data_IF_631022532901
#
_entry.id   IF_631022532901
#
_cell.length_a   1.000
_cell.length_b   1.000
_cell.length_c   1.000
_cell.angle_alpha   90.00
_cell.angle_beta   90.00
_cell.angle_gamma   90.00
#
_symmetry.space_group_name_H-M   'P 1'
#
loop_
_entity.id
_entity.type
_entity.pdbx_description
1 polymer ?
#
# COMPACT_ATOMS: atom_id res chain seq x y z
N UNK A 1 10.54 -15.72 -2.30
CA UNK A 1 9.63 -16.61 -2.60
C UNK A 1 8.91 -16.23 -1.31
N UNK A 2 7.32 -16.18 -1.76
CA UNK A 2 5.96 -16.02 -1.09
C UNK A 2 6.15 -17.21 0.19
N UNK A 3 6.14 -16.85 1.27
CA UNK A 3 6.12 -18.02 2.42
C UNK A 3 5.36 -18.94 2.63
N UNK A 4 3.66 -18.17 2.51
CA UNK A 4 2.71 -19.09 2.77
C UNK A 4 2.02 -19.81 1.64
N UNK A 5 2.89 -20.04 0.30
CA UNK A 5 2.49 -21.16 -0.61
C UNK A 5 2.93 -22.05 0.06
N UNK A 6 4.02 -22.29 -0.18
CA UNK A 6 4.72 -23.90 0.30
C UNK A 6 4.28 -24.64 1.63
N UNK A 7 4.23 -23.35 2.82
CA UNK A 7 3.30 -23.67 3.86
C UNK A 7 2.43 -24.17 3.86
N UNK A 8 1.06 -23.90 3.36
CA UNK A 8 -0.18 -24.09 2.79
C UNK A 8 -0.27 -25.77 2.42
N UNK A 9 0.66 -25.88 1.70
CA UNK A 9 1.02 -27.29 0.93
C UNK A 9 1.63 -28.39 1.86
N UNK A 10 2.25 -28.02 2.97
CA UNK A 10 2.62 -28.74 3.99
C UNK A 10 4.35 -28.54 4.07
N UNK A 11 4.51 -28.07 3.43
CA UNK A 11 6.10 -27.88 3.09
C UNK A 11 6.76 -26.77 4.87
N UNK A 12 7.76 -27.02 4.59
CA UNK A 12 8.57 -26.34 5.89
C UNK A 12 9.98 -25.51 5.22
N UNK A 13 9.92 -24.59 5.63
CA UNK A 13 11.31 -23.30 6.00
C UNK A 13 12.44 -24.44 6.42
N UNK A 14 13.29 -25.21 5.43
CA UNK A 14 14.76 -25.34 5.75
C UNK A 14 15.61 -24.49 5.77
N UNK A 15 15.92 -23.81 5.11
CA UNK A 15 16.89 -23.11 5.22
C UNK A 15 16.37 -21.45 4.34
N UNK A 16 16.93 -20.25 5.24
CA UNK A 16 16.58 -18.72 4.49
C UNK A 16 17.48 -18.20 4.48
N UNK A 17 17.78 -18.00 3.01
CA UNK A 17 19.32 -17.14 2.24
C UNK A 17 19.47 -15.79 3.29
N UNK A 18 20.32 -15.94 3.57
CA UNK A 18 21.58 -14.30 4.09
C UNK A 18 21.61 -13.64 3.17
N UNK A 19 21.87 -11.97 3.46
CA UNK A 19 21.93 -10.56 2.69
C UNK A 19 23.33 -11.13 1.85
N UNK A 20 23.08 -11.26 0.22
CA UNK A 20 23.75 -11.41 -0.85
C UNK A 20 24.50 -12.42 -0.62
N UNK A 21 24.04 -14.00 -0.25
CA UNK A 21 24.03 -14.94 -0.35
C UNK A 21 23.87 -15.84 -1.67
N UNK A 22 23.84 -16.45 -2.43
CA UNK A 22 23.93 -16.98 -3.48
C UNK A 22 24.15 -18.46 -3.40
N UNK A 23 23.16 -19.57 -3.82
CA UNK A 23 22.78 -21.29 -3.47
C UNK A 23 22.94 -21.68 -4.73
N UNK A 24 23.14 -22.70 -5.49
CA UNK A 24 22.86 -23.42 -6.75
C UNK A 24 21.85 -24.83 -5.96
N UNK A 25 20.43 -24.85 -6.22
CA UNK A 25 19.58 -25.84 -6.04
C UNK A 25 19.32 -26.17 -7.08
N UNK A 26 19.75 -28.32 -7.00
CA UNK A 26 19.42 -28.97 -7.69
C UNK A 26 18.06 -29.93 -6.75
N UNK A 27 18.18 -31.33 -7.61
CA UNK A 27 17.01 -32.12 -6.84
C UNK A 27 17.18 -32.92 -5.86
N UNK A 28 18.76 -32.91 -5.89
CA UNK A 28 19.65 -34.02 -5.04
C UNK A 28 20.23 -32.49 -3.44
N UNK A 29 20.31 -31.46 -3.96
CA UNK A 29 21.16 -31.10 -2.59
C UNK A 29 21.34 -29.20 -3.40
N UNK A 30 21.65 -28.84 -2.51
CA UNK A 30 21.71 -27.08 -1.88
C UNK A 30 22.98 -26.63 -2.21
N UNK A 31 23.95 -26.42 -3.00
CA UNK A 31 25.28 -25.50 -2.63
C UNK A 31 25.70 -24.42 -2.61
N UNK A 32 26.25 -23.77 -1.32
CA UNK A 32 26.10 -22.69 -1.63
C UNK A 32 28.02 -21.76 -2.24
N UNK A 33 27.61 -21.11 -3.18
CA UNK A 33 28.34 -20.57 -3.96
C UNK A 33 29.06 -19.67 -3.94
N UNK A 34 28.39 -18.70 -2.85
CA UNK A 34 28.91 -17.49 -2.06
C UNK A 34 27.95 -17.19 -0.75
N UNK A 35 28.88 -17.17 0.70
CA UNK A 35 28.81 -17.15 2.31
C UNK A 35 27.71 -15.56 1.91
N UNK A 36 26.57 -15.60 2.57
CA UNK A 36 25.97 -14.36 3.13
C UNK A 36 27.04 -13.29 3.65
N UNK A 37 26.25 -12.14 3.86
CA UNK A 37 27.05 -11.08 4.21
C UNK A 37 26.88 -10.93 5.55
N UNK A 38 27.33 -9.70 6.22
CA UNK A 38 27.16 -9.83 7.94
C UNK A 38 26.04 -9.05 8.10
N UNK A 39 25.86 -7.99 7.38
CA UNK A 39 24.75 -7.02 7.71
C UNK A 39 23.33 -6.94 6.50
N UNK A 40 22.44 -7.14 7.58
CA UNK A 40 20.83 -7.35 6.70
C UNK A 40 20.58 -6.04 6.85
N UNK A 41 19.99 -5.39 5.36
CA UNK A 41 20.08 -3.73 5.19
C UNK A 41 18.17 -4.79 4.40
N UNK A 42 17.08 -4.10 5.23
CA UNK A 42 15.56 -4.55 4.87
C UNK A 42 14.91 -3.36 5.09
N UNK A 43 13.67 -2.41 3.53
CA UNK A 43 13.33 -1.82 3.58
C UNK A 43 11.75 -2.39 3.54
N UNK A 44 11.30 -1.19 4.72
CA UNK A 44 10.56 -1.50 5.51
C UNK A 44 8.86 -1.42 4.28
N UNK A 45 9.23 -0.44 3.18
CA UNK A 45 8.40 -1.26 2.13
C UNK A 45 8.32 -2.62 1.97
N UNK A 46 8.60 -2.75 2.31
CA UNK A 46 7.84 -4.75 1.95
C UNK A 46 7.24 -5.50 2.48
N UNK A 47 7.09 -4.51 4.10
CA UNK A 47 5.83 -4.74 4.86
C UNK A 47 4.29 -3.58 4.74
N UNK A 48 4.81 -2.20 4.14
CA UNK A 48 3.80 -1.49 3.90
C UNK A 48 3.32 -1.38 2.73
N UNK A 49 4.07 -1.90 1.68
CA UNK A 49 3.29 -1.92 0.19
C UNK A 49 3.69 -3.50 -0.61
N UNK A 50 5.04 -3.96 -0.61
CA UNK A 50 4.97 -4.85 -1.70
C UNK A 50 4.91 -6.19 -1.11
N UNK A 51 5.04 -6.42 0.13
CA UNK A 51 4.93 -7.90 0.63
C UNK A 51 3.21 -8.79 0.82
N UNK A 52 3.19 -9.82 -0.18
CA UNK A 52 1.40 -10.43 -0.03
C UNK A 52 0.85 -10.51 1.84
N UNK A 53 -0.33 -10.24 1.74
CA UNK A 53 -0.68 -9.93 2.67
C UNK A 53 -0.47 -11.15 4.25
N UNK A 54 -0.59 -12.44 3.07
CA UNK A 54 -0.56 -13.45 4.24
C UNK A 54 0.79 -13.91 4.44
N UNK A 55 2.32 -13.12 3.78
CA UNK A 55 3.52 -13.62 3.80
C UNK A 55 4.27 -12.66 4.89
N UNK A 56 5.35 -13.77 5.87
CA UNK A 56 5.96 -13.56 6.94
C UNK A 56 7.32 -12.91 6.71
N UNK A 57 7.51 -11.97 6.79
CA UNK A 57 9.68 -11.66 7.04
C UNK A 57 9.77 -11.03 8.07
N UNK A 58 11.14 -12.03 8.10
CA UNK A 58 11.98 -11.84 9.56
C UNK A 58 10.64 -11.99 10.58
N UNK A 59 10.52 -12.91 10.91
CA UNK A 59 9.20 -13.05 11.25
C UNK A 59 7.91 -12.40 12.21
N UNK A 60 7.47 -11.37 10.80
CA UNK A 60 6.52 -10.34 10.71
C UNK A 60 5.94 -10.27 9.89
N UNK A 61 4.74 -10.70 10.02
CA UNK A 61 3.46 -11.12 9.30
C UNK A 61 2.91 -9.57 8.63
N UNK A 62 2.82 -9.61 7.14
CA UNK A 62 2.72 -8.44 6.58
C UNK A 62 1.33 -7.80 6.80
N UNK A 63 0.73 -8.24 6.95
CA UNK A 63 -1.26 -8.14 7.37
C UNK A 63 -1.03 -7.71 8.63
N UNK A 64 -0.23 -8.41 9.34
CA UNK A 64 -0.82 -7.56 10.86
C UNK A 64 0.10 -6.29 10.96
N UNK A 65 1.17 -6.43 10.32
CA UNK A 65 2.08 -5.06 10.38
C UNK A 65 1.35 -4.19 9.97
N UNK A 66 0.90 -3.68 8.86
CA UNK A 66 -0.62 -3.12 8.51
C UNK A 66 -1.31 -2.96 9.18
N UNK A 67 -1.91 -3.45 10.05
CA UNK A 67 -3.21 -3.04 10.92
C UNK A 67 -2.37 -2.67 12.36
N UNK A 68 -0.91 -2.54 12.76
CA UNK A 68 -0.67 -2.10 14.01
C UNK A 68 0.43 -0.54 13.53
N UNK A 69 0.43 -0.37 11.60
CA UNK A 69 0.84 0.91 11.17
C UNK A 69 -0.27 1.51 11.23
N UNK A 70 -1.44 0.87 10.64
CA UNK A 70 -3.18 2.24 11.15
C UNK A 70 -3.36 2.62 12.26
N UNK A 71 -2.93 1.41 13.40
CA UNK A 71 -3.50 2.09 14.35
C UNK A 71 -2.23 3.00 15.31
N UNK A 72 -1.35 2.79 14.97
CA UNK A 72 0.04 3.94 15.32
C UNK A 72 0.24 5.24 14.50
N UNK A 73 -0.88 5.15 13.48
CA UNK A 73 -1.42 6.64 12.93
C UNK A 73 -2.65 7.20 13.31
N UNK A 74 -3.72 6.53 13.44
CA UNK A 74 -4.71 6.87 14.85
C UNK A 74 -4.46 7.39 16.18
N UNK A 75 -3.63 6.55 16.91
CA UNK A 75 -2.52 7.53 17.76
C UNK A 75 -2.09 8.47 18.02
N UNK A 76 -1.41 8.52 16.83
CA UNK A 76 -0.94 9.89 16.70
C UNK A 76 -1.83 11.21 16.04
N UNK A 77 -2.73 10.83 15.54
CA UNK A 77 -3.77 11.60 15.34
C UNK A 77 -4.60 12.01 16.56
N UNK A 78 -4.78 10.96 17.62
CA UNK A 78 -5.65 11.12 18.71
C UNK A 78 -4.75 12.96 19.39
N UNK A 79 -3.63 12.22 19.77
CA UNK A 79 -2.26 12.92 20.76
C UNK A 79 -1.64 14.10 20.31
N UNK A 80 -2.24 14.38 18.48
CA UNK A 80 -2.33 15.66 18.37
C UNK A 80 -3.65 16.56 18.30
N UNK A 81 -4.25 15.64 18.90
CA UNK A 81 -5.70 16.72 18.74
C UNK A 81 -6.27 16.80 17.55
N UNK A 82 -6.01 16.41 16.64
CA UNK A 82 -6.69 16.47 15.48
C UNK A 82 -8.25 15.43 15.27
N UNK A 83 -9.07 16.55 16.63
CA UNK A 83 -10.61 15.81 16.17
C UNK A 83 -10.55 15.85 15.21
N UNK A 84 -11.53 15.33 14.03
CA UNK A 84 -11.96 15.41 12.96
C UNK A 84 -13.56 14.75 13.41
N UNK A 85 -14.80 15.06 12.22
CA UNK A 85 -16.10 14.71 12.62
C UNK A 85 -16.35 14.31 10.96
N UNK A 86 -15.48 12.61 11.46
CA UNK A 86 -15.37 11.07 10.32
C UNK A 86 -16.52 10.82 10.83
N UNK A 87 -16.98 10.68 9.70
CA UNK A 87 -18.64 9.32 9.58
C UNK A 87 -17.77 7.94 9.35
N UNK A 88 -17.07 7.84 8.21
CA UNK A 88 -15.99 6.81 8.07
C UNK A 88 -14.51 6.69 7.72
N UNK A 89 -14.01 6.01 7.78
CA UNK A 89 -12.99 5.22 7.42
C UNK A 89 -12.67 4.26 6.43
N UNK A 90 -11.97 4.44 5.38
CA UNK A 90 -11.86 4.22 4.45
C UNK A 90 -10.56 3.59 3.74
N UNK A 91 -9.99 2.50 2.82
CA UNK A 91 -8.62 2.50 2.45
C UNK A 91 -8.80 2.45 1.33
N UNK A 92 -7.27 2.86 0.97
CA UNK A 92 -7.50 3.10 -0.74
C UNK A 92 -7.10 1.59 -1.46
N UNK A 93 -8.16 0.45 -2.19
CA UNK A 93 -8.10 -0.73 -2.22
C UNK A 93 -6.38 -0.72 -3.27
N UNK A 94 -6.07 -1.82 -3.19
CA UNK A 94 -6.31 -3.15 -1.80
C UNK A 94 -5.20 -2.56 -0.43
N UNK A 95 -3.77 -2.29 -1.22
CA UNK A 95 -2.64 -2.02 -0.15
C UNK A 95 -2.88 -1.16 1.42
N UNK A 96 -3.20 -0.09 1.00
CA UNK A 96 -4.37 1.07 2.17
C UNK A 96 -5.59 0.44 3.08
N UNK A 97 -6.21 -0.77 2.43
CA UNK A 97 -6.77 -1.41 3.22
C UNK A 97 -6.78 -1.43 4.76
N UNK A 98 -5.47 -2.25 4.44
CA UNK A 98 -5.50 -2.94 6.26
C UNK A 98 -4.90 -2.31 6.90
N UNK A 99 -3.82 -0.54 6.71
CA UNK A 99 -3.88 -0.02 7.52
C UNK A 99 -4.85 1.14 7.60
N UNK A 100 -5.92 1.12 6.73
CA UNK A 100 -7.22 1.86 6.90
C UNK A 100 -8.11 1.02 8.08
N UNK A 101 -8.28 -0.45 8.33
CA UNK A 101 -8.54 -1.07 9.41
C UNK A 101 -7.66 -0.93 10.83
N UNK A 102 -7.23 -0.81 10.39
CA UNK A 102 -6.18 -0.60 11.08
C UNK A 102 -6.58 0.78 12.40
N UNK A 103 -6.26 1.94 11.27
CA UNK A 103 -6.75 2.55 11.79
C UNK A 103 -8.17 3.31 12.47
N UNK A 104 -8.91 2.18 12.11
CA UNK A 104 -10.88 2.53 12.47
C UNK A 104 -10.63 1.72 13.43
N UNK A 105 -10.11 0.54 14.07
CA UNK A 105 -10.13 -0.43 15.07
C UNK A 105 -9.21 1.24 16.27
N UNK A 106 -8.60 1.28 16.35
CA UNK A 106 -8.03 2.09 17.18
C UNK A 106 -8.46 3.70 17.17
N UNK A 107 -8.53 4.58 16.29
CA UNK A 107 -10.06 5.89 16.39
C UNK A 107 -11.24 5.24 16.74
N UNK A 108 -11.75 4.27 16.95
CA UNK A 108 -13.33 3.72 17.07
C UNK A 108 -14.33 4.03 15.93
N UNK A 109 -13.69 5.10 14.45
CA UNK A 109 -14.49 5.13 13.57
C UNK A 109 -14.64 4.43 12.81
N UNK A 110 -15.87 3.91 12.62
CA UNK A 110 -16.82 2.86 11.58
C UNK A 110 -15.95 3.04 10.24
N UNK A 111 -15.19 1.25 9.96
CA UNK A 111 -14.20 1.08 8.73
C UNK A 111 -15.86 0.81 8.11
N UNK A 112 -15.38 1.77 6.56
CA UNK A 112 -16.56 1.26 5.45
C UNK A 112 -15.65 0.78 4.17
N UNK A 113 -15.88 0.58 2.93
CA UNK A 113 -15.54 0.63 1.53
C UNK A 113 -16.53 1.31 0.51
N UNK A 114 -16.04 2.81 0.87
CA UNK A 114 -16.95 3.60 0.22
C UNK A 114 -16.78 3.79 -1.32
N UNK A 115 -15.86 2.72 -1.63
CA UNK A 115 -15.70 2.40 -3.15
C UNK A 115 -15.17 1.16 -3.45
N UNK A 116 -15.17 0.54 -4.23
CA UNK A 116 -14.81 -0.78 -4.46
C UNK A 116 -14.06 -0.81 -6.17
N UNK A 117 -12.55 -2.04 -6.01
CA UNK A 117 -12.32 -2.04 -7.20
C UNK A 117 -12.37 -2.80 -7.74
N UNK A 118 -13.10 -2.92 -9.76
CA UNK A 118 -13.29 -3.85 -9.99
C UNK A 118 -12.13 -4.71 -10.48
N UNK A 119 -12.65 -6.21 -10.36
CA UNK A 119 -11.03 -6.92 -10.42
C UNK A 119 -11.93 -7.67 -11.66
N UNK A 120 -12.88 -8.01 -12.08
CA UNK A 120 -12.93 -9.01 -13.47
C UNK A 120 -13.07 -9.06 -14.78
N UNK A 121 -12.46 -8.03 -14.98
CA UNK A 121 -12.60 -7.93 -16.60
C UNK A 121 -11.06 -7.19 -16.76
N UNK A 122 -10.36 -6.47 -16.26
CA UNK A 122 -8.97 -5.76 -16.47
C UNK A 122 -7.69 -5.89 -15.16
N UNK A 123 -6.86 -6.71 -15.37
CA UNK A 123 -6.09 -6.85 -14.57
C UNK A 123 -4.54 -5.64 -14.57
N UNK A 124 -4.51 -5.28 -15.48
CA UNK A 124 -4.09 -3.89 -15.43
C UNK A 124 -4.15 -2.85 -16.92
N UNK A 125 -4.32 -1.58 -16.49
CA UNK A 125 -4.76 -0.47 -17.17
C UNK A 125 -4.20 0.12 -18.32
N UNK A 126 -2.44 -0.90 -18.58
CA UNK A 126 -0.97 -0.66 -19.58
C UNK A 126 -1.47 -1.43 -20.27
N UNK A 127 -2.40 -2.36 -20.26
CA UNK A 127 -2.47 -3.30 -21.74
C UNK A 127 -3.47 -2.88 -22.98
N UNK A 128 -3.92 -1.74 -22.89
CA UNK A 128 -4.59 -0.94 -24.06
C UNK A 128 -4.12 -0.42 -24.73
N UNK A 129 -3.65 -0.16 -26.01
CA UNK A 129 -3.27 0.63 -26.78
C UNK A 129 -2.90 1.96 -26.65
N UNK A 130 -4.58 1.96 -26.42
CA UNK A 130 -5.29 3.83 -26.91
C UNK A 130 -5.32 4.59 -25.20
N UNK A 131 -4.33 5.91 -25.33
CA UNK A 131 -4.51 6.66 -24.51
C UNK A 131 -6.43 6.80 -23.71
N UNK A 132 -7.19 7.17 -24.99
CA UNK A 132 -8.61 7.41 -24.69
C UNK A 132 -9.16 6.27 -23.67
N UNK A 133 -8.54 4.87 -24.22
CA UNK A 133 -9.38 3.71 -23.79
C UNK A 133 -8.57 2.87 -22.26
N UNK A 134 -7.33 3.70 -21.80
CA UNK A 134 -6.60 3.50 -20.36
C UNK A 134 -7.51 4.83 -19.64
N UNK A 135 -7.78 5.99 -19.75
CA UNK A 135 -8.59 6.74 -19.07
C UNK A 135 -10.06 6.54 -18.90
N UNK A 136 -11.04 5.54 -19.52
CA UNK A 136 -11.85 5.13 -19.22
C UNK A 136 -12.15 3.85 -18.62
N UNK A 137 -10.76 2.94 -18.85
CA UNK A 137 -10.61 1.80 -18.12
C UNK A 137 -10.15 2.48 -16.07
N UNK A 138 -9.26 3.41 -16.42
CA UNK A 138 -8.68 3.42 -15.38
C UNK A 138 -10.31 4.27 -14.37
N UNK A 139 -11.08 5.38 -15.33
CA UNK A 139 -12.57 5.04 -13.93
C UNK A 139 -13.45 4.37 -13.77
N UNK A 140 -13.25 3.14 -14.79
CA UNK A 140 -14.08 1.69 -14.33
C UNK A 140 -13.52 0.67 -13.11
N UNK A 141 -12.32 1.36 -12.30
CA UNK A 141 -11.73 0.25 -11.66
C UNK A 141 -12.39 0.57 -10.28
N UNK A 142 -12.64 1.72 -10.50
CA UNK A 142 -13.25 2.40 -8.53
C UNK A 142 -14.72 2.08 -8.89
N UNK A 143 -15.46 1.89 -8.03
CA UNK A 143 -17.37 1.75 -8.40
C UNK A 143 -17.50 2.56 -7.18
N UNK A 144 -18.20 3.46 -7.24
CA UNK A 144 -18.38 4.01 -5.79
C UNK A 144 -19.76 3.82 -5.33
N UNK A 145 -19.66 3.35 -3.89
CA UNK A 145 -20.96 2.99 -2.94
C UNK A 145 -21.62 4.56 -2.33
N UNK A 146 -22.57 4.79 -3.35
CA UNK A 146 -22.76 6.53 -3.28
C UNK A 146 -24.16 6.69 -1.63
N UNK A 147 -23.91 5.26 -0.83
CA UNK A 147 -25.09 5.91 0.02
C UNK A 147 -23.80 5.49 1.63
N UNK A 148 -22.55 5.44 1.03
CA UNK A 148 -20.91 5.55 2.33
C UNK A 148 -20.06 6.88 1.53
N UNK A 149 -20.56 7.91 0.81
CA UNK A 149 -20.00 8.86 0.00
C UNK A 149 -20.87 9.82 0.12
N UNK A 150 -22.21 9.90 -0.20
CA UNK A 150 -22.80 10.90 -0.07
C UNK A 150 -23.46 11.76 0.99
N UNK A 151 -22.64 13.05 1.03
CA UNK A 151 -22.96 14.04 2.64
C UNK A 151 -22.37 13.47 3.35
N UNK A 152 -21.17 12.56 3.11
CA UNK A 152 -20.39 11.83 4.38
C UNK A 152 -18.48 12.95 4.68
N UNK A 153 -18.10 12.58 5.42
CA UNK A 153 -16.67 13.12 6.27
C UNK A 153 -16.26 12.24 6.43
N UNK A 154 -15.61 11.35 4.88
CA UNK A 154 -14.87 10.58 4.97
C UNK A 154 -13.27 11.30 5.13
N UNK A 155 -12.95 9.90 6.35
CA UNK A 155 -11.01 9.74 6.23
C UNK A 155 -10.54 8.18 5.53
N UNK A 156 -9.36 8.63 4.51
CA UNK A 156 -8.93 7.53 3.44
C UNK A 156 -7.56 7.27 3.88
N UNK A 157 -6.93 5.98 4.08
CA UNK A 157 -5.68 5.91 4.38
C UNK A 157 -5.06 4.76 3.30
N UNK A 158 -3.79 5.41 2.60
CA UNK A 158 -3.08 4.75 1.46
C UNK A 158 -2.06 4.49 2.25
N UNK A 159 -0.77 3.43 1.40
CA UNK A 159 -0.44 2.88 1.71
C UNK A 159 1.06 3.98 1.41
N UNK A 160 1.14 4.54 0.23
CA UNK A 160 2.08 5.66 -0.06
C UNK A 160 1.48 7.02 -1.06
N UNK A 161 2.52 7.81 -1.00
CA UNK A 161 1.87 9.02 -1.82
C UNK A 161 3.48 9.17 -2.55
N UNK A 162 3.65 9.08 -3.75
CA UNK A 162 4.51 9.14 -4.59
C UNK A 162 4.53 10.40 -5.34
N UNK A 163 3.70 10.67 -6.55
CA UNK A 163 3.60 11.86 -7.39
C UNK A 163 2.54 12.65 -6.92
N UNK A 164 1.48 12.07 -6.18
CA UNK A 164 0.25 12.88 -5.71
C UNK A 164 -0.94 12.79 -6.71
N UNK A 165 -0.17 12.41 -7.65
CA UNK A 165 -1.71 12.10 -9.03
C UNK A 165 -2.94 11.03 -8.70
N UNK A 166 -2.41 9.85 -8.54
CA UNK A 166 -3.34 8.79 -7.61
C UNK A 166 -4.00 9.67 -6.33
N UNK A 167 -3.16 10.32 -5.48
CA UNK A 167 -3.96 10.90 -4.53
C UNK A 167 -4.98 11.90 -5.26
N UNK A 168 -5.08 12.69 -6.04
CA UNK A 168 -5.77 13.61 -6.29
C UNK A 168 -6.84 13.17 -7.18
N UNK A 169 -6.55 11.96 -7.92
CA UNK A 169 -7.49 11.66 -8.85
C UNK A 169 -8.71 11.04 -7.59
N UNK A 170 -7.93 10.50 -6.62
CA UNK A 170 -9.06 9.78 -5.54
C UNK A 170 -10.17 10.77 -4.92
N UNK A 171 -9.25 12.04 -4.07
CA UNK A 171 -9.90 13.08 -4.02
C UNK A 171 -11.11 13.56 -4.61
N UNK A 172 -10.39 14.02 -6.20
CA UNK A 172 -11.63 14.86 -7.01
C UNK A 172 -12.72 13.35 -6.94
N UNK A 173 -12.28 11.90 -7.68
CA UNK A 173 -13.80 10.91 -7.43
C UNK A 173 -14.59 11.14 -6.24
N UNK A 174 -14.25 11.08 -4.99
CA UNK A 174 -14.70 11.09 -3.75
C UNK A 174 -15.70 12.25 -3.90
N UNK A 175 -15.46 13.98 -3.98
CA UNK A 175 -16.40 14.64 -3.92
C UNK A 175 -16.61 14.84 -5.27
N UNK A 176 -16.43 14.01 -6.69
CA UNK A 176 -17.28 14.26 -7.85
C UNK A 176 -18.58 13.60 -7.10
N UNK A 177 -18.44 12.19 -6.43
CA UNK A 177 -19.69 11.30 -6.19
C UNK A 177 -20.63 11.87 -4.78
N UNK A 178 -20.38 13.14 -4.23
CA UNK A 178 -20.78 14.02 -3.03
C UNK A 178 -20.53 14.30 -1.69
N UNK A 179 -19.57 13.35 -1.51
CA UNK A 179 -18.47 13.50 -0.34
C UNK A 179 -18.18 15.01 0.19
N UNK A 180 -18.77 15.24 1.60
CA UNK A 180 -18.50 16.77 2.30
C UNK A 180 -17.39 16.83 2.68
N UNK A 181 -16.58 16.27 3.15
CA UNK A 181 -15.12 16.37 3.03
C UNK A 181 -14.29 14.98 3.12
N UNK A 182 -13.21 15.00 2.41
CA UNK A 182 -12.28 14.17 2.04
C UNK A 182 -10.70 14.18 3.23
N UNK A 183 -10.45 13.57 3.71
CA UNK A 183 -9.44 13.72 4.44
C UNK A 183 -8.28 12.65 4.56
N UNK A 184 -6.58 12.80 4.47
CA UNK A 184 -5.93 11.28 3.48
C UNK A 184 -4.78 11.25 4.81
N UNK A 185 -4.52 10.09 4.76
CA UNK A 185 -3.58 9.42 5.62
C UNK A 185 -2.34 8.68 4.64
N UNK A 186 -1.12 8.62 4.76
CA UNK A 186 -0.19 8.13 4.30
C UNK A 186 0.30 6.90 5.56
N UNK A 187 0.10 5.76 5.03
CA UNK A 187 0.84 5.13 5.92
C UNK A 187 2.40 4.57 5.59
N UNK A 188 3.42 5.35 4.48
CA UNK A 188 4.22 5.22 5.10
C UNK A 188 4.74 6.89 5.12
N UNK A 189 6.05 7.04 5.15
CA UNK A 189 6.90 8.78 4.96
C UNK A 189 7.05 9.15 3.99
N UNK A 190 7.27 10.10 3.76
CA UNK A 190 7.15 10.82 2.75
C UNK A 190 8.29 10.40 1.97
N UNK A 191 8.29 10.34 0.74
CA UNK A 191 9.34 9.25 -0.05
C UNK A 191 10.29 10.50 -0.95
N UNK A 192 11.63 10.38 -0.42
CA UNK A 192 12.16 11.79 -1.15
C UNK A 192 13.19 11.05 -1.75
N UNK A 193 12.90 10.07 -2.34
CA UNK A 193 14.26 9.77 -3.16
C UNK A 193 13.52 8.44 -4.05
N UNK A 194 14.26 8.44 -5.43
CA UNK A 194 13.34 6.80 -6.47
C UNK A 194 14.30 6.04 -5.57
N UNK A 195 13.68 5.08 -5.74
CA UNK A 195 14.26 3.77 -5.75
C UNK A 195 14.58 2.83 -6.90
N UNK A 196 15.77 2.39 -6.65
CA UNK A 196 16.69 1.74 -7.47
C UNK A 196 16.34 0.28 -7.76
N UNK A 197 15.31 -0.12 -6.82
CA UNK A 197 15.14 -1.53 -7.35
C UNK A 197 14.04 -1.82 -7.41
N UNK A 198 12.99 -0.97 -6.98
CA UNK A 198 11.35 -1.06 -7.33
C UNK A 198 10.61 0.12 -8.87
N UNK A 199 10.17 -0.82 -9.57
CA UNK A 199 10.08 0.94 -10.38
C UNK A 199 8.57 1.77 -9.98
N UNK A 200 8.30 1.29 -9.11
CA UNK A 200 6.86 2.54 -8.67
C UNK A 200 6.92 3.94 -8.30
N UNK A 201 8.47 4.34 -8.03
CA UNK A 201 8.91 5.53 -8.08
C UNK A 201 10.33 5.85 -8.27
N UNK A 202 10.53 5.03 -9.78
CA UNK A 202 11.46 5.27 -10.43
C UNK A 202 10.91 6.17 -11.37
N UNK A 203 11.83 7.27 -11.58
CA UNK A 203 11.87 8.80 -12.23
C UNK A 203 12.95 9.56 -13.12
N UNK A 204 13.10 9.80 -13.67
CA UNK A 204 14.38 10.59 -14.54
C UNK A 204 14.92 11.66 -13.79
N UNK A 205 13.52 12.53 -13.18
CA UNK A 205 13.96 13.96 -11.97
C UNK A 205 12.98 13.64 -10.73
N UNK A 206 13.96 13.78 -9.94
CA UNK A 206 13.52 13.15 -8.63
C UNK A 206 12.33 14.21 -8.34
N UNK A 207 12.02 15.61 -8.69
CA UNK A 207 11.21 16.57 -8.58
C UNK A 207 9.71 16.25 -9.03
N UNK A 208 9.61 14.59 -10.06
CA UNK A 208 8.81 14.30 -9.65
C UNK A 208 8.03 13.91 -8.47
N UNK A 209 8.55 13.39 -7.51
CA UNK A 209 8.27 13.43 -6.65
C UNK A 209 7.64 14.05 -5.57
N UNK A 210 6.14 13.91 -5.37
CA UNK A 210 5.69 15.25 -4.45
C UNK A 210 6.12 15.72 -3.17
N UNK A 211 7.05 14.65 -2.70
CA UNK A 211 7.31 15.29 -1.47
C UNK A 211 8.28 16.67 -1.33
N UNK A 212 9.50 16.15 -2.86
CA UNK A 212 10.39 16.88 -2.47
C UNK A 212 9.74 18.25 -3.36
N UNK A 213 8.74 18.63 -4.44
CA UNK A 213 7.95 19.56 -5.08
C UNK A 213 7.76 20.34 -3.50
N UNK A 214 6.76 19.86 -2.70
CA UNK A 214 6.01 20.40 -1.46
C UNK A 214 7.09 20.93 -0.71
N UNK A 215 8.57 20.47 -0.32
CA UNK A 215 9.72 21.00 0.02
C UNK A 215 10.39 22.37 -0.62
N UNK A 216 10.41 22.27 -1.39
CA UNK A 216 10.77 23.66 -2.38
C UNK A 216 9.98 24.23 -2.38
N UNK A 217 9.00 24.75 -1.73
CA UNK A 217 8.37 25.67 -1.90
C UNK A 217 8.22 26.39 -0.84
#
# INVERSE_FOLDING_TARGET
FESFTYQKLGYQTEYELGPGEVVELSADEMVQLAAPGKEMKICAFLWSYYGYPTSTYEGINVEAMRYRNGAAIAERDIAQGRSMDIDYVGGVPDSGTPHAIGYANESKIPFARPFIKYTPTWPRSFTTAKQADRKKVAKMKLIPVSELITGKNLLFVDDSIVRGTQLRETVEFLYDNGAASVHMRSACPPIMYSCKYLNFSRTNNEMDLITRTELML
#
